data_IF_947574669987
#
_entry.id   IF_947574669987
#
_cell.length_a   1.000
_cell.length_b   1.000
_cell.length_c   1.000
_cell.angle_alpha   90.00
_cell.angle_beta   90.00
_cell.angle_gamma   90.00
#
_symmetry.space_group_name_H-M   'P 1'
#
loop_
_entity.id
_entity.type
_entity.pdbx_description
1 polymer ?
#
# COMPACT_ATOMS: atom_id res chain seq x y z
N UNK A 1 -11.49 11.61 27.15
CA UNK A 1 -10.89 10.48 27.31
C UNK A 1 -9.88 9.67 26.56
N UNK A 2 -8.76 9.35 26.94
CA UNK A 2 -8.11 8.51 25.61
C UNK A 2 -8.29 7.56 24.80
N UNK A 3 -8.67 8.01 23.78
CA UNK A 3 -9.04 6.88 22.68
C UNK A 3 -8.38 5.49 23.07
N UNK A 4 -6.86 5.55 23.52
CA UNK A 4 -6.37 4.01 23.75
C UNK A 4 -6.38 3.64 25.21
N UNK A 5 -6.81 2.00 25.23
CA UNK A 5 -7.04 1.15 26.22
C UNK A 5 -5.48 1.25 27.30
N UNK A 6 -5.58 0.80 28.21
CA UNK A 6 -4.36 1.03 29.20
C UNK A 6 -3.03 0.17 28.63
N UNK A 7 -3.22 -0.79 28.00
CA UNK A 7 -2.53 -1.71 27.29
C UNK A 7 -2.54 -1.14 26.32
N UNK A 8 -2.72 -0.32 25.39
CA UNK A 8 -2.50 0.46 24.02
C UNK A 8 -2.09 1.72 24.34
N UNK A 9 -1.93 2.26 25.54
CA UNK A 9 -0.81 3.18 26.14
C UNK A 9 0.54 2.89 26.34
N UNK A 10 0.26 1.79 27.15
CA UNK A 10 1.45 1.51 27.47
C UNK A 10 2.82 0.79 26.50
N UNK A 11 1.76 0.43 25.41
CA UNK A 11 2.25 -0.38 24.11
C UNK A 11 2.98 1.12 23.37
N UNK A 12 2.23 1.94 23.32
CA UNK A 12 2.46 3.15 22.43
C UNK A 12 3.62 3.54 22.79
N UNK A 13 3.92 4.20 24.14
CA UNK A 13 4.59 4.69 25.27
C UNK A 13 6.04 4.08 24.61
N UNK A 14 6.02 2.29 24.78
CA UNK A 14 7.61 1.78 23.76
C UNK A 14 8.18 2.00 22.56
N UNK A 15 6.88 1.90 21.93
CA UNK A 15 7.10 2.76 20.49
C UNK A 15 7.53 3.82 19.74
N UNK A 16 6.97 5.34 20.85
CA UNK A 16 7.25 6.27 20.50
C UNK A 16 8.30 6.89 21.53
N UNK A 17 9.11 5.94 22.17
CA UNK A 17 9.47 6.71 23.26
C UNK A 17 11.26 6.97 22.32
N UNK A 18 11.34 8.23 22.37
CA UNK A 18 12.54 9.20 22.36
C UNK A 18 13.70 8.60 23.06
N UNK A 19 14.73 7.86 21.84
CA UNK A 19 16.22 7.65 22.66
C UNK A 19 17.27 8.32 22.41
N UNK A 20 18.25 8.92 22.82
CA UNK A 20 19.90 8.95 21.80
C UNK A 20 19.89 7.71 21.11
N UNK A 21 20.15 6.71 21.81
CA UNK A 21 20.15 5.39 20.89
C UNK A 21 19.41 5.66 19.69
N UNK A 22 18.34 5.67 19.32
CA UNK A 22 17.53 5.74 18.35
C UNK A 22 18.03 6.49 16.92
N UNK A 23 18.36 8.10 18.00
CA UNK A 23 19.34 8.98 16.96
C UNK A 23 20.19 8.80 16.24
N UNK A 24 20.80 8.03 17.14
CA UNK A 24 21.94 7.60 17.24
C UNK A 24 22.48 6.36 15.59
N UNK A 25 21.56 5.63 15.83
CA UNK A 25 21.71 4.56 14.99
C UNK A 25 21.11 5.02 13.51
N UNK A 26 19.38 5.85 13.67
CA UNK A 26 19.16 6.54 12.31
C UNK A 26 20.45 7.37 11.90
N UNK A 27 20.99 8.51 12.27
CA UNK A 27 22.62 8.84 11.87
C UNK A 27 23.42 8.05 11.64
N UNK A 28 23.83 6.65 12.04
CA UNK A 28 24.93 5.73 11.83
C UNK A 28 24.35 5.02 10.39
N UNK A 29 22.95 4.12 11.00
CA UNK A 29 22.77 3.80 9.40
C UNK A 29 22.30 4.66 8.15
N UNK A 30 22.35 5.84 7.91
CA UNK A 30 22.36 6.89 6.67
C UNK A 30 23.89 7.07 6.83
N UNK A 31 24.92 6.96 7.21
CA UNK A 31 26.48 6.98 6.57
C UNK A 31 26.81 5.83 6.23
N UNK A 32 26.17 4.70 7.11
CA UNK A 32 26.57 3.62 6.24
C UNK A 32 26.41 2.70 5.20
N UNK A 33 24.67 3.07 5.19
CA UNK A 33 24.20 2.20 4.32
C UNK A 33 23.24 3.10 3.35
N UNK A 34 23.35 4.24 3.42
CA UNK A 34 22.72 5.48 2.28
C UNK A 34 24.10 6.11 1.40
N UNK A 35 25.18 6.61 2.40
CA UNK A 35 26.27 6.66 1.68
C UNK A 35 27.27 5.81 0.94
N UNK A 36 27.79 6.34 -0.31
CA UNK A 36 29.07 5.74 -0.62
C UNK A 36 29.90 6.65 -0.84
N UNK A 37 31.13 6.61 -0.35
CA UNK A 37 32.49 7.57 -1.62
C UNK A 37 32.25 7.11 -3.33
N UNK A 38 32.61 7.88 -3.95
CA UNK A 38 31.99 8.25 -5.86
C UNK A 38 33.77 8.85 -5.77
N UNK A 39 34.39 7.70 -6.38
CA UNK A 39 35.47 8.24 -7.71
C UNK A 39 34.99 9.02 -8.65
N UNK A 40 35.06 9.84 -9.19
CA UNK A 40 34.91 10.29 -10.54
C UNK A 40 36.41 10.61 -11.26
N UNK A 41 36.29 10.03 -12.73
CA UNK A 41 37.66 10.17 -13.69
C UNK A 41 37.15 10.95 -14.68
N UNK A 42 37.43 12.20 -14.96
CA UNK A 42 37.12 13.06 -16.26
C UNK A 42 37.67 12.76 -16.89
N UNK A 43 37.39 12.30 -18.55
CA UNK A 43 38.69 12.63 -19.41
C UNK A 43 38.42 13.20 -20.64
N UNK A 44 39.36 14.19 -21.53
CA UNK A 44 38.96 14.55 -22.89
C UNK A 44 38.92 13.15 -23.95
N UNK A 45 38.82 13.72 -24.86
CA UNK A 45 38.32 12.73 -26.35
C UNK A 45 39.46 12.02 -26.55
N UNK A 46 41.54 13.05 -26.20
CA UNK A 46 42.68 12.51 -26.16
C UNK A 46 43.01 11.24 -24.68
N UNK A 47 41.91 10.73 -24.01
CA UNK A 47 42.02 10.21 -22.96
C UNK A 47 42.65 10.73 -21.38
N UNK A 48 43.11 11.84 -21.88
CA UNK A 48 43.76 13.04 -21.06
C UNK A 48 43.03 13.32 -19.47
N UNK A 49 43.23 13.16 -18.28
CA UNK A 49 42.18 13.68 -17.68
C UNK A 49 42.19 15.31 -17.43
N UNK A 50 40.38 15.31 -17.63
CA UNK A 50 40.73 16.98 -17.18
C UNK A 50 40.61 17.47 -15.79
N UNK A 51 41.43 18.05 -15.45
CA UNK A 51 41.92 18.73 -14.20
C UNK A 51 40.70 19.69 -13.94
N UNK A 52 40.47 19.69 -12.65
CA UNK A 52 39.44 21.24 -11.89
C UNK A 52 38.02 21.14 -12.75
N UNK A 53 37.76 19.71 -13.38
CA UNK A 53 36.33 19.76 -13.86
C UNK A 53 35.27 20.36 -13.13
N UNK A 54 34.61 20.96 -13.36
CA UNK A 54 33.11 21.59 -12.59
C UNK A 54 32.11 20.47 -13.47
N UNK A 55 31.42 19.59 -11.73
CA UNK A 55 30.45 18.84 -12.27
C UNK A 55 28.71 19.07 -11.70
N UNK A 56 28.19 19.35 -12.65
CA UNK A 56 26.54 19.43 -11.82
C UNK A 56 26.00 17.89 -11.63
N UNK A 57 25.14 17.59 -10.96
CA UNK A 57 24.37 16.78 -10.95
C UNK A 57 22.87 17.22 -11.40
N UNK A 58 21.74 16.19 -11.70
CA UNK A 58 20.44 16.51 -11.37
C UNK A 58 20.20 14.78 -10.75
N UNK A 59 19.45 14.93 -9.75
CA UNK A 59 18.87 13.47 -9.42
C UNK A 59 17.57 13.45 -10.25
N UNK A 60 17.73 12.63 -11.14
CA UNK A 60 16.43 11.25 -11.70
C UNK A 60 15.18 10.58 -11.39
N UNK A 61 15.86 9.93 -10.33
CA UNK A 61 15.12 9.06 -9.60
C UNK A 61 15.41 8.85 -8.43
N UNK A 62 15.18 8.76 -6.95
CA UNK A 62 15.22 7.82 -6.19
C UNK A 62 14.49 6.28 -5.99
N UNK A 63 15.48 5.64 -4.89
CA UNK A 63 15.00 4.34 -4.71
C UNK A 63 14.08 4.57 -3.63
N UNK A 64 14.21 5.75 -2.62
CA UNK A 64 13.14 5.49 -1.93
C UNK A 64 11.27 5.98 -2.02
N UNK A 65 10.41 5.01 -1.80
CA UNK A 65 9.54 5.38 -2.18
C UNK A 65 8.37 6.32 -1.99
N UNK A 66 7.80 7.11 -2.59
CA UNK A 66 7.60 8.37 -2.55
C UNK A 66 6.50 8.42 -3.29
N UNK A 67 5.30 8.38 -2.71
CA UNK A 67 3.82 8.09 -3.18
C UNK A 67 2.39 8.28 -3.07
N UNK A 68 1.21 8.04 -3.76
CA UNK A 68 0.33 8.61 -3.10
C UNK A 68 -0.52 8.05 -3.87
N UNK A 69 -2.20 7.98 -3.04
CA UNK A 69 -3.26 7.35 -3.92
C UNK A 69 -3.47 7.49 -5.12
N UNK A 70 -3.59 6.78 -5.74
CA UNK A 70 -4.38 7.01 -6.96
C UNK A 70 -5.34 6.51 -7.12
N UNK A 71 -6.09 7.17 -6.61
CA UNK A 71 -7.35 6.93 -6.32
C UNK A 71 -8.39 7.73 -6.88
N UNK A 72 -8.04 9.01 -7.86
CA UNK A 72 -8.69 10.30 -8.85
C UNK A 72 -7.95 9.24 -10.44
N UNK A 73 -7.36 8.44 -10.34
CA UNK A 73 -6.95 8.44 -11.83
C UNK A 73 -7.88 8.20 -12.55
N UNK A 74 -8.35 9.18 -13.62
CA UNK A 74 -9.39 8.56 -14.64
C UNK A 74 -10.76 9.17 -14.08
N UNK A 75 -10.92 9.69 -12.60
CA UNK A 75 -12.08 9.78 -12.31
C UNK A 75 -13.12 11.39 -12.26
N UNK A 76 -12.17 12.19 -12.81
CA UNK A 76 -12.99 13.19 -13.21
C UNK A 76 -13.64 12.59 -14.62
N UNK A 77 -14.65 13.33 -14.53
CA UNK A 77 -16.17 13.44 -15.53
C UNK A 77 -16.64 14.62 -16.50
N UNK A 78 -17.40 14.46 -17.15
CA UNK A 78 -17.74 16.15 -17.82
C UNK A 78 -17.26 17.43 -17.91
N UNK A 79 -17.54 18.27 -17.92
CA UNK A 79 -16.57 19.49 -18.53
C UNK A 79 -15.34 19.56 -17.29
N UNK A 80 -14.87 18.47 -16.76
CA UNK A 80 -13.86 18.15 -15.77
C UNK A 80 -12.92 17.34 -16.28
N UNK A 81 -13.31 16.56 -17.13
CA UNK A 81 -13.13 15.30 -17.83
C UNK A 81 -11.20 15.70 -18.60
N UNK A 82 -10.94 16.92 -18.47
CA UNK A 82 -9.43 17.25 -19.06
C UNK A 82 -8.64 17.52 -17.81
N UNK A 83 -9.02 17.46 -16.79
CA UNK A 83 -8.20 17.14 -15.26
C UNK A 83 -7.51 16.01 -15.35
N UNK A 84 -8.08 14.91 -15.71
CA UNK A 84 -6.97 13.43 -15.88
C UNK A 84 -6.00 13.07 -16.28
N UNK A 85 -5.60 14.09 -17.88
CA UNK A 85 -4.23 14.58 -17.96
C UNK A 85 -3.57 15.54 -17.44
N UNK A 86 -3.94 15.89 -16.69
CA UNK A 86 -3.09 17.10 -15.81
C UNK A 86 -2.60 15.97 -14.31
N UNK A 87 -3.46 15.40 -13.79
CA UNK A 87 -3.38 14.22 -12.88
C UNK A 87 -2.45 13.40 -13.52
N UNK A 88 -2.37 12.89 -14.59
CA UNK A 88 -1.65 11.97 -14.63
C UNK A 88 -0.15 12.71 -15.08
N UNK A 89 0.07 13.65 -15.40
CA UNK A 89 1.14 14.20 -15.72
C UNK A 89 1.69 14.84 -14.31
N UNK A 90 1.16 15.34 -13.11
CA UNK A 90 1.40 16.00 -12.02
C UNK A 90 2.09 14.63 -10.99
N UNK A 91 1.12 13.41 -11.28
CA UNK A 91 1.17 12.11 -10.39
C UNK A 91 2.65 11.40 -10.85
N UNK A 92 2.54 11.58 -12.32
CA UNK A 92 3.90 11.29 -12.57
C UNK A 92 5.65 11.55 -12.52
N UNK A 93 5.10 13.36 -12.26
CA UNK A 93 6.16 13.95 -12.70
C UNK A 93 6.63 14.16 -10.34
N UNK A 94 5.89 13.60 -9.59
CA UNK A 94 6.42 14.31 -8.18
C UNK A 94 6.78 12.81 -7.86
N UNK A 95 5.95 11.57 -8.48
CA UNK A 95 5.77 10.67 -7.51
C UNK A 95 5.94 9.33 -8.13
N UNK A 96 7.10 8.08 -7.55
CA UNK A 96 7.60 6.92 -8.11
C UNK A 96 6.39 5.69 -7.71
N UNK A 97 6.05 6.11 -6.72
CA UNK A 97 4.68 4.65 -6.35
C UNK A 97 3.29 4.93 -6.27
N UNK A 98 2.38 4.62 -6.53
CA UNK A 98 1.19 4.56 -6.59
C UNK A 98 0.65 3.26 -5.92
N UNK A 99 -0.89 3.99 -4.88
CA UNK A 99 -1.67 2.82 -4.26
C UNK A 99 -2.80 2.25 -4.86
N UNK A 100 -3.11 0.64 -4.93
CA UNK A 100 -4.00 0.21 -5.75
C UNK A 100 -5.14 -0.04 -4.86
N UNK A 101 -6.35 0.59 -5.27
CA UNK A 101 -7.41 0.69 -4.05
C UNK A 101 -7.99 -0.78 -3.68
N UNK A 102 -7.77 -1.89 -2.59
CA UNK A 102 -8.42 -2.95 -2.64
C UNK A 102 -9.46 -2.88 -1.99
N UNK A 103 -9.76 -1.97 -1.30
CA UNK A 103 -11.11 -1.72 -0.26
C UNK A 103 -12.34 -2.36 -0.78
N UNK A 104 -12.56 -3.78 -0.11
CA UNK A 104 -13.05 -5.05 -0.35
C UNK A 104 -14.19 -4.30 -0.37
N UNK A 105 -14.79 -3.52 0.07
CA UNK A 105 -16.49 -2.94 -0.24
C UNK A 105 -16.66 -2.50 -1.77
N UNK A 106 -16.15 -1.64 -2.19
CA UNK A 106 -15.85 -0.98 -3.02
C UNK A 106 -15.46 -2.27 -4.66
N UNK A 107 -14.57 -2.90 -4.08
CA UNK A 107 -13.67 -3.65 -5.41
C UNK A 107 -14.59 -5.01 -5.32
N UNK A 108 -15.34 -5.28 -4.23
CA UNK A 108 -16.56 -6.28 -4.66
C UNK A 108 -17.63 -6.04 -4.11
N UNK A 109 -18.34 -5.21 -4.59
CA UNK A 109 -19.47 -4.60 -4.21
C UNK A 109 -20.95 -5.58 -3.86
N UNK A 110 -20.65 -6.24 -4.70
CA UNK A 110 -21.79 -8.12 -4.49
C UNK A 110 -20.51 -9.00 -4.69
N UNK A 111 -21.01 -10.08 -3.96
CA UNK A 111 -20.39 -10.92 -4.04
C UNK A 111 -20.35 -11.44 -5.51
N UNK A 112 -18.39 -12.01 -5.98
CA UNK A 112 -18.65 -12.74 -7.25
C UNK A 112 -18.49 -11.25 -8.59
N UNK A 113 -18.86 -10.45 -8.21
CA UNK A 113 -18.98 -9.18 -8.84
C UNK A 113 -17.28 -8.33 -8.84
N UNK A 114 -16.29 -8.75 -8.86
CA UNK A 114 -14.85 -7.97 -9.12
C UNK A 114 -14.77 -6.70 -10.11
N UNK A 115 -14.55 -5.52 -9.01
CA UNK A 115 -14.15 -4.48 -10.16
C UNK A 115 -12.67 -4.38 -10.41
N UNK A 116 -11.87 -5.03 -10.73
CA UNK A 116 -10.93 -5.50 -11.83
C UNK A 116 -10.08 -4.85 -12.87
N UNK A 117 -11.47 -5.09 -14.09
CA UNK A 117 -11.11 -4.50 -14.89
C UNK A 117 -11.75 -3.26 -15.32
N UNK A 118 -11.10 -2.42 -16.48
CA UNK A 118 -11.06 -1.27 -17.03
C UNK A 118 -12.62 -1.48 -17.97
N UNK A 119 -13.59 -0.46 -17.41
CA UNK A 119 -15.11 -0.42 -17.28
C UNK A 119 -16.03 -1.00 -16.67
N UNK A 120 -15.33 -1.59 -15.18
CA UNK A 120 -16.25 -2.11 -14.34
C UNK A 120 -17.07 -0.86 -13.82
N UNK A 121 -18.19 -1.22 -13.01
CA UNK A 121 -19.36 -0.29 -12.76
C UNK A 121 -18.54 1.38 -12.24
N UNK A 122 -19.06 2.25 -12.19
CA UNK A 122 -17.53 3.87 -11.79
C UNK A 122 -18.52 3.59 -10.13
N UNK A 123 -17.32 3.95 -9.47
CA UNK A 123 -17.39 4.31 -7.45
C UNK A 123 -16.31 4.85 -7.62
N UNK A 124 -16.89 6.20 -7.18
CA UNK A 124 -15.64 7.38 -7.35
C UNK A 124 -14.55 7.26 -6.33
N UNK A 125 -13.32 7.65 -6.68
CA UNK A 125 -12.50 7.89 -5.65
C UNK A 125 -11.99 5.78 -5.66
N UNK A 126 -12.24 4.64 -6.53
CA UNK A 126 -12.40 3.65 -6.68
C UNK A 126 -12.04 3.08 -8.08
N UNK A 127 -10.84 3.16 -8.66
CA UNK A 127 -11.12 3.25 -10.46
C UNK A 127 -10.44 1.52 -9.88
N UNK A 128 -10.99 1.12 -11.18
CA UNK A 128 -10.92 -0.42 -10.71
C UNK A 128 -9.03 -0.92 -10.83
N UNK A 129 -8.66 -2.01 -10.59
CA UNK A 129 -7.08 -2.30 -9.91
C UNK A 129 -6.21 -1.96 -11.40
N UNK A 130 -6.64 -2.83 -12.14
CA UNK A 130 -5.78 -3.12 -13.23
C UNK A 130 -5.91 -1.74 -14.14
N UNK A 131 -6.75 -1.29 -13.95
CA UNK A 131 -6.52 0.38 -14.61
C UNK A 131 -5.14 1.37 -13.82
N UNK A 132 -5.07 1.22 -12.62
CA UNK A 132 -4.16 1.84 -11.76
C UNK A 132 -2.88 1.16 -11.77
N UNK A 133 -3.00 -0.63 -11.51
CA UNK A 133 -1.54 -1.58 -12.78
C UNK A 133 -1.17 -0.99 -13.66
N UNK A 134 -2.24 -1.21 -14.62
CA UNK A 134 -1.37 -0.46 -15.83
C UNK A 134 -0.88 0.96 -15.89
N UNK A 135 -1.35 1.79 -14.85
CA UNK A 135 -1.03 3.19 -15.41
C UNK A 135 0.61 2.80 -14.14
N UNK A 136 0.98 2.07 -13.71
CA UNK A 136 2.35 2.11 -13.08
C UNK A 136 3.04 1.52 -13.65
N UNK A 137 2.51 0.24 -14.49
CA UNK A 137 3.63 -0.35 -15.70
C UNK A 137 4.11 0.92 -16.52
N UNK A 138 3.27 1.42 -17.60
CA UNK A 138 3.03 2.42 -18.75
C UNK A 138 3.64 3.79 -18.25
N UNK A 139 4.03 4.01 -16.95
CA UNK A 139 5.05 4.89 -16.37
C UNK A 139 6.13 4.92 -15.49
N UNK A 140 5.91 4.00 -15.38
CA UNK A 140 7.64 3.17 -14.28
C UNK A 140 7.47 3.60 -13.17
N UNK A 141 6.19 3.42 -12.67
CA UNK A 141 5.91 3.56 -11.14
C UNK A 141 5.86 2.19 -10.43
N UNK A 142 5.99 2.39 -9.02
CA UNK A 142 5.81 1.19 -8.19
C UNK A 142 4.26 0.80 -8.00
N UNK A 143 3.62 -0.35 -8.22
CA UNK A 143 2.22 -0.34 -7.12
C UNK A 143 2.31 -1.18 -5.64
N UNK A 144 1.33 -0.40 -4.57
CA UNK A 144 1.15 -0.72 -3.63
C UNK A 144 -0.13 -1.18 -3.38
N UNK A 145 -1.03 -2.52 -3.34
CA UNK A 145 -2.13 -2.71 -2.63
C UNK A 145 -2.82 -2.47 -1.91
N UNK A 146 -3.34 -1.82 -1.20
CA UNK A 146 -4.26 -1.77 -0.46
C UNK A 146 -5.39 -1.33 -0.32
N UNK A 147 -6.33 -1.62 1.24
CA UNK A 147 -6.47 -2.98 1.11
C UNK A 147 -6.87 -4.33 1.10
N UNK A 148 -6.10 -5.54 1.23
CA UNK A 148 -7.17 -6.64 1.01
C UNK A 148 -8.13 -6.38 1.96
N UNK A 149 -7.85 -6.74 3.28
CA UNK A 149 -9.20 -6.39 4.17
C UNK A 149 -9.06 -5.72 5.36
N UNK A 150 -9.98 -4.67 5.51
CA UNK A 150 -10.18 -3.21 6.22
C UNK A 150 -11.67 -4.01 7.14
N UNK A 151 -11.39 -4.07 8.55
CA UNK A 151 -12.65 -4.16 9.43
C UNK A 151 -13.63 -2.72 9.14
N UNK A 152 -13.28 -1.75 8.67
CA UNK A 152 -14.27 -0.34 8.55
C UNK A 152 -14.98 -0.78 6.99
N UNK A 153 -14.44 -1.51 6.09
CA UNK A 153 -15.00 -1.43 4.94
C UNK A 153 -15.12 -2.48 4.51
N UNK A 154 -16.13 -3.65 4.70
CA UNK A 154 -16.42 -4.84 4.63
C UNK A 154 -17.64 -4.15 3.90
N UNK A 155 -17.31 -5.50 2.47
CA UNK A 155 -18.84 -5.60 2.11
C UNK A 155 -20.04 -6.23 3.17
N UNK A 156 -20.92 -5.62 2.34
CA UNK A 156 -22.51 -6.02 3.48
C UNK A 156 -23.29 -7.20 2.86
N UNK A 157 -22.62 -8.34 1.97
CA UNK A 157 -23.23 -9.77 1.73
C UNK A 157 -22.30 -10.36 2.34
N UNK A 158 -21.41 -10.00 2.95
CA UNK A 158 -20.29 -11.19 3.68
C UNK A 158 -21.14 -11.61 5.00
N UNK A 159 -20.57 -13.39 4.95
CA UNK A 159 -21.71 -13.86 5.81
C UNK A 159 -21.65 -13.86 7.52
N UNK A 160 -22.32 -13.13 8.18
CA UNK A 160 -22.32 -13.70 9.60
C UNK A 160 -21.72 -15.01 10.33
N UNK A 161 -20.50 -15.76 9.83
CA UNK A 161 -20.39 -16.80 10.20
C UNK A 161 -18.83 -17.26 10.15
N UNK A 162 -18.61 -17.31 10.95
CA UNK A 162 -16.16 -17.43 10.99
C UNK A 162 -16.38 -17.97 10.59
N UNK A 163 -16.43 -19.49 10.21
CA UNK A 163 -15.83 -20.64 8.94
C UNK A 163 -16.18 -20.18 7.56
N UNK A 164 -17.29 -19.76 7.43
CA UNK A 164 -17.71 -19.14 5.63
C UNK A 164 -17.05 -17.85 5.73
N UNK A 165 -16.77 -16.71 6.66
CA UNK A 165 -15.80 -15.22 6.34
C UNK A 165 -14.65 -15.86 6.28
N UNK A 166 -14.20 -17.00 6.69
CA UNK A 166 -12.54 -17.33 6.47
C UNK A 166 -12.78 -17.88 5.20
N UNK A 167 -13.60 -18.31 4.70
CA UNK A 167 -13.94 -19.12 3.16
C UNK A 167 -13.68 -17.98 1.75
N UNK A 168 -14.42 -16.75 2.53
CA UNK A 168 -14.46 -15.54 1.55
C UNK A 168 -13.17 -14.60 1.68
N UNK A 169 -12.53 -14.53 2.95
CA UNK A 169 -11.02 -13.95 3.32
C UNK A 169 -10.13 -14.84 1.94
N UNK A 170 -10.30 -16.60 1.93
CA UNK A 170 -9.52 -17.20 1.19
C UNK A 170 -9.34 -16.80 -0.14
N UNK A 171 -11.12 -16.43 -0.59
CA UNK A 171 -11.31 -16.88 -2.11
C UNK A 171 -11.16 -15.18 -2.13
N UNK A 172 -10.64 -14.07 -1.54
CA UNK A 172 -10.67 -12.70 -1.49
C UNK A 172 -8.73 -12.57 -2.54
N UNK A 173 -8.45 -13.00 -1.03
CA UNK A 173 -6.73 -13.24 -1.18
C UNK A 173 -6.14 -14.11 -2.26
N UNK A 174 -6.65 -15.27 -2.73
CA UNK A 174 -5.96 -16.08 -4.09
C UNK A 174 -6.55 -15.23 -5.10
N UNK A 175 -7.85 -14.73 -5.38
CA UNK A 175 -8.05 -14.17 -6.38
C UNK A 175 -7.19 -12.96 -6.78
N UNK A 176 -6.70 -12.21 -5.56
CA UNK A 176 -5.85 -11.08 -5.86
C UNK A 176 -4.43 -11.35 -6.11
N UNK A 177 -3.75 -12.50 -5.54
CA UNK A 177 -3.10 -12.93 -5.43
C UNK A 177 -2.24 -13.27 -7.17
N UNK A 178 -3.70 -14.10 -7.53
CA UNK A 178 -3.53 -15.22 -9.22
C UNK A 178 -3.31 -13.80 -10.16
N UNK A 179 -4.14 -12.95 -9.79
CA UNK A 179 -4.03 -11.72 -10.87
C UNK A 179 -2.68 -10.62 -10.62
N UNK A 180 -2.58 -10.07 -9.71
CA UNK A 180 -1.57 -9.45 -9.07
C UNK A 180 -0.22 -9.60 -8.14
N UNK A 181 0.34 -10.41 -7.73
CA UNK A 181 0.95 -10.82 -7.23
C UNK A 181 2.22 -10.82 -8.39
N UNK A 182 2.50 -10.93 -9.51
CA UNK A 182 3.18 -10.90 -10.60
C UNK A 182 3.37 -9.09 -11.03
N UNK A 183 2.73 -8.29 -10.67
CA UNK A 183 2.59 -6.99 -10.77
C UNK A 183 2.57 -6.16 -9.39
N UNK A 184 2.17 -6.43 -8.64
CA UNK A 184 2.22 -5.48 -7.29
C UNK A 184 3.49 -6.61 -6.59
N UNK A 185 4.54 -5.78 -6.18
CA UNK A 185 5.16 -6.28 -5.12
C UNK A 185 4.80 -6.50 -3.19
N UNK A 186 4.12 -4.89 -3.06
CA UNK A 186 3.91 -4.71 -1.88
C UNK A 186 2.46 -4.70 -1.27
N UNK A 187 1.83 -5.27 -0.41
CA UNK A 187 0.13 -5.47 -0.03
C UNK A 187 -0.18 -5.83 1.39
N UNK A 188 -0.64 -4.41 1.53
CA UNK A 188 -1.29 -4.36 2.99
C UNK A 188 -2.21 -5.44 2.98
N UNK A 189 -2.50 -6.63 3.98
CA UNK A 189 -2.67 -7.74 3.96
C UNK A 189 -4.25 -7.80 4.93
N UNK A 190 -3.93 -6.90 6.00
CA UNK A 190 -4.94 -5.96 6.79
C UNK A 190 -4.42 -4.60 7.56
N UNK A 191 -5.55 -3.98 7.65
CA UNK A 191 -5.42 -2.95 7.92
C UNK A 191 -6.29 -2.51 9.29
N UNK A 192 -5.73 -1.53 10.21
CA UNK A 192 -5.81 -1.18 11.39
C UNK A 192 -6.27 -2.32 12.29
N UNK A 193 -6.03 -3.22 12.09
CA UNK A 193 -6.15 -4.26 13.03
C UNK A 193 -5.95 -3.86 14.78
N UNK A 194 -5.60 -2.85 15.63
CA UNK A 194 -5.58 -2.06 16.43
C UNK A 194 -6.75 -1.22 16.75
N UNK A 195 -7.27 -0.58 15.88
CA UNK A 195 -8.39 0.11 16.21
C UNK A 195 -9.76 -0.83 16.35
N UNK A 196 -10.37 -0.58 17.22
CA UNK A 196 -12.07 -1.00 17.16
C UNK A 196 -12.90 0.19 16.44
N UNK A 197 -13.25 -0.05 15.39
CA UNK A 197 -14.53 -0.20 14.70
C UNK A 197 -16.34 -0.74 15.50
N UNK A 198 -16.45 -0.19 16.39
CA UNK A 198 -17.72 -0.66 17.12
C UNK A 198 -18.65 -1.35 16.49
N UNK A 199 -18.96 -1.01 14.40
CA UNK A 199 -19.65 -1.89 14.23
C UNK A 199 -19.50 -2.90 13.53
N UNK A 200 -18.33 -3.21 13.17
CA UNK A 200 -17.66 -4.55 12.84
C UNK A 200 -17.26 -5.40 14.42
N UNK A 201 -16.96 -4.61 15.41
CA UNK A 201 -17.28 -5.43 16.19
C UNK A 201 -18.68 -6.08 17.10
N UNK A 202 -19.54 -5.30 16.95
CA UNK A 202 -20.72 -5.59 17.13
C UNK A 202 -21.06 -7.01 15.73
N UNK A 203 -21.14 -6.17 15.34
CA UNK A 203 -21.66 -7.43 14.09
C UNK A 203 -20.68 -8.79 14.10
N UNK A 204 -19.84 -8.39 13.65
CA UNK A 204 -18.57 -9.32 13.59
C UNK A 204 -18.20 -10.02 15.37
N UNK A 205 -16.98 -9.56 15.82
CA UNK A 205 -16.52 -9.77 16.83
C UNK A 205 -17.56 -10.54 18.14
N UNK A 206 -18.47 -9.32 18.64
CA UNK A 206 -19.04 -9.83 19.73
C UNK A 206 -19.72 -11.00 19.29
N UNK A 207 -20.52 -11.58 18.81
CA UNK A 207 -21.74 -12.87 18.10
C UNK A 207 -20.49 -13.61 17.61
N UNK A 208 -19.37 -13.63 17.88
CA UNK A 208 -18.56 -15.04 17.28
C UNK A 208 -18.46 -15.52 15.79
N UNK A 209 -18.70 -14.07 15.29
CA UNK A 209 -18.38 -14.36 13.73
C UNK A 209 -17.17 -14.12 12.92
N UNK A 210 -16.17 -13.52 13.82
CA UNK A 210 -14.65 -13.60 13.40
C UNK A 210 -14.01 -14.67 13.83
N UNK A 211 -13.67 -15.13 12.90
CA UNK A 211 -12.45 -16.40 13.35
C UNK A 211 -11.09 -16.26 14.34
N UNK A 212 -11.20 -16.65 15.41
CA UNK A 212 -9.90 -16.70 16.58
C UNK A 212 -8.62 -15.91 15.55
N UNK A 213 -7.91 -15.26 15.91
CA UNK A 213 -6.41 -14.87 15.41
C UNK A 213 -7.15 -14.67 14.17
N UNK A 214 -7.93 -13.78 13.14
CA UNK A 214 -8.44 -13.45 12.20
C UNK A 214 -7.04 -12.90 11.02
N UNK A 215 -6.77 -12.02 11.83
CA UNK A 215 -5.38 -11.66 11.18
C UNK A 215 -4.19 -12.03 10.98
N UNK A 216 -3.92 -13.18 11.84
CA UNK A 216 -2.92 -14.21 11.61
C UNK A 216 -3.05 -14.94 10.52
N UNK A 217 -4.65 -15.20 10.44
CA UNK A 217 -4.79 -16.41 9.54
C UNK A 217 -4.93 -16.09 8.31
N UNK A 218 -5.23 -14.67 8.29
CA UNK A 218 -5.27 -13.67 6.71
C UNK A 218 -4.02 -13.60 6.45
N UNK A 219 -2.93 -13.68 7.22
CA UNK A 219 -1.44 -13.76 6.90
C UNK A 219 -0.78 -15.26 6.37
N UNK A 220 -1.53 -15.80 7.11
CA UNK A 220 -0.97 -17.30 6.56
C UNK A 220 -1.76 -17.67 5.00
N UNK A 221 -2.73 -17.37 4.95
CA UNK A 221 -3.73 -17.55 3.85
C UNK A 221 -2.97 -16.72 3.04
N UNK A 222 -2.57 -15.25 2.34
CA UNK A 222 -1.88 -14.67 2.10
C UNK A 222 -0.21 -15.39 1.89
N UNK A 223 0.24 -15.40 2.62
CA UNK A 223 1.61 -16.36 2.89
C UNK A 223 1.53 -17.59 1.79
N UNK A 224 0.43 -18.46 2.02
CA UNK A 224 -0.06 -19.76 1.02
C UNK A 224 0.03 -19.07 -0.37
N UNK A 225 -0.62 -17.95 -0.61
CA UNK A 225 -1.02 -17.77 -2.27
C UNK A 225 -0.01 -16.81 -2.58
N UNK A 226 0.61 -15.91 -2.12
CA UNK A 226 1.76 -15.14 -2.89
C UNK A 226 2.88 -15.40 -2.85
N UNK A 227 4.13 -15.60 -3.88
CA UNK A 227 5.26 -15.53 -4.12
C UNK A 227 6.47 -14.88 -2.35
N UNK A 228 7.41 -15.73 -2.33
CA UNK A 228 8.34 -15.53 -1.44
C UNK A 228 8.75 -13.60 -1.77
N UNK A 229 8.76 -13.24 -2.83
CA UNK A 229 9.16 -11.80 -3.35
C UNK A 229 8.21 -10.96 -2.69
N UNK A 230 6.75 -11.13 -2.75
CA UNK A 230 5.67 -10.41 -1.86
C UNK A 230 6.34 -10.20 -0.74
N UNK A 231 5.89 -8.38 -0.58
CA UNK A 231 5.79 -7.90 0.96
C UNK A 231 5.01 -8.31 1.10
N UNK A 232 3.93 -8.51 2.37
CA UNK A 232 3.32 -8.76 3.17
C UNK A 232 2.78 -7.86 4.50
N UNK A 233 1.97 -6.67 4.53
CA UNK A 233 2.20 -5.78 5.07
C UNK A 233 1.05 -5.62 6.23
N UNK A 234 1.36 -5.63 7.31
CA UNK A 234 0.07 -5.12 8.75
C UNK A 234 0.48 -3.44 8.48
N UNK A 235 -1.02 -2.90 7.94
CA UNK A 235 -0.80 -1.13 8.25
C UNK A 235 -1.87 -0.85 9.20
N UNK A 236 -1.11 0.18 9.69
CA UNK A 236 -1.82 0.75 10.80
C UNK A 236 -2.02 2.27 10.52
N UNK A 237 -2.99 3.06 11.43
CA UNK A 237 -3.00 4.53 11.34
C UNK A 237 -2.87 4.64 12.67
N UNK A 238 -2.27 6.58 12.52
CA UNK A 238 -1.80 7.22 13.89
C UNK A 238 -3.38 7.11 14.71
N UNK A 239 -4.80 6.68 14.90
CA UNK A 239 -6.02 6.92 15.39
C UNK A 239 -6.00 5.84 15.98
N UNK A 240 -4.81 5.26 16.83
CA UNK A 240 -5.27 4.25 18.13
C UNK A 240 -5.67 5.18 18.96
#
# INVERSE_FOLDING_TARGET
>A
MSAFSEAGQKTLSKLLAYTPEFDARIKCSTEISRKRALKLLITAPDGKPVERATIRFKLRKHEFRFGANAFMLNQFRGEEAWKNEVYIEKFTQLFNQAVVPFYWDAYEPEKGQLRQETGSPYIYRRPPADEVVEFCEKHGLYAKGHPMVWHTLMPKWLPRNQFRLLDEYERLIAGIAERYAGKIRWFDVYNEGLQLDSLFYEIYKRDGNVPDHHIEKLFRLAGKYFPASTELIYNEGPWM
#
